data_IF_069284339056
#
_entry.id   IF_069284339056
#
_cell.length_a   1.000
_cell.length_b   1.000
_cell.length_c   1.000
_cell.angle_alpha   90.00
_cell.angle_beta   90.00
_cell.angle_gamma   90.00
#
_symmetry.space_group_name_H-M   'P 1'
#
loop_
_entity.id
_entity.type
_entity.pdbx_description
1 polymer ?
#
# COMPACT_ATOMS: atom_id res chain seq x y z
N UNK A 1 -13.48 19.27 21.26
CA UNK A 1 -13.30 18.95 19.84
C UNK A 1 -12.91 18.11 19.03
N UNK A 2 -13.23 17.05 18.55
CA UNK A 2 -12.69 16.25 17.90
C UNK A 2 -11.82 16.79 16.58
N UNK A 3 -10.55 15.86 16.80
CA UNK A 3 -10.12 16.10 15.70
C UNK A 3 -10.30 14.94 14.27
N UNK A 4 -11.29 15.50 13.69
CA UNK A 4 -11.65 14.82 12.19
C UNK A 4 -10.43 14.38 11.51
N UNK A 5 -10.08 13.28 11.27
CA UNK A 5 -9.29 13.00 10.26
C UNK A 5 -9.78 13.08 8.76
N UNK A 6 -9.71 13.77 8.42
CA UNK A 6 -10.31 13.91 6.84
C UNK A 6 -9.23 13.27 5.80
N UNK A 7 -9.37 12.43 5.11
CA UNK A 7 -8.92 12.38 3.95
C UNK A 7 -8.37 13.79 2.78
N UNK A 8 -6.60 12.83 2.22
CA UNK A 8 -6.41 13.94 1.83
C UNK A 8 -6.51 14.51 0.87
N UNK A 9 -7.64 13.68 0.20
CA UNK A 9 -8.45 14.03 -1.49
C UNK A 9 -7.44 13.30 -2.45
N UNK A 10 -6.58 12.33 -2.08
CA UNK A 10 -5.29 11.74 -3.09
C UNK A 10 -5.83 10.59 -3.76
N UNK A 11 -5.74 10.41 -5.23
CA UNK A 11 -5.33 8.69 -5.40
C UNK A 11 -3.76 8.93 -5.88
N UNK A 12 -3.85 7.21 -5.49
CA UNK A 12 -2.25 7.02 -5.67
C UNK A 12 -2.35 5.72 -7.31
N UNK A 13 -0.93 5.31 -7.42
CA UNK A 13 -1.05 4.54 -8.74
C UNK A 13 -0.21 3.73 -8.37
N UNK A 14 0.56 3.36 -6.96
CA UNK A 14 1.21 2.02 -7.04
C UNK A 14 1.39 1.72 -5.16
N UNK A 15 0.92 1.02 -5.00
CA UNK A 15 0.89 0.38 -3.56
C UNK A 15 2.26 -0.39 -3.09
N UNK A 16 3.23 -0.16 -2.21
CA UNK A 16 4.23 -0.80 -1.63
C UNK A 16 3.87 -1.19 -0.52
N UNK A 17 4.19 -2.88 0.02
CA UNK A 17 4.12 -2.97 1.27
C UNK A 17 5.35 -3.42 1.79
N UNK A 18 6.08 -3.01 3.42
CA UNK A 18 7.47 -3.18 3.63
C UNK A 18 7.28 -4.41 4.75
N UNK A 19 7.65 -5.42 4.73
CA UNK A 19 6.98 -6.84 5.46
C UNK A 19 8.60 -6.72 6.67
N UNK A 20 8.24 -6.90 7.90
CA UNK A 20 9.35 -7.40 9.17
C UNK A 20 8.51 -8.22 9.60
N UNK A 21 9.89 -9.55 9.77
CA UNK A 21 9.45 -10.79 9.98
C UNK A 21 9.64 -10.86 11.74
N UNK A 22 8.81 -11.34 12.13
CA UNK A 22 8.96 -12.08 13.31
C UNK A 22 10.64 -13.06 13.86
N UNK A 23 10.96 -12.43 15.11
CA UNK A 23 11.99 -13.30 15.28
C UNK A 23 13.29 -12.94 14.84
N UNK A 24 13.52 -11.63 15.31
CA UNK A 24 14.84 -10.65 14.98
C UNK A 24 15.48 -11.16 16.27
N UNK A 25 16.02 -12.69 16.13
CA UNK A 25 17.18 -13.45 16.93
C UNK A 25 18.13 -13.79 16.26
N UNK A 26 18.14 -14.12 14.73
CA UNK A 26 18.98 -14.49 13.49
C UNK A 26 19.31 -13.19 12.65
N UNK A 27 20.49 -13.02 12.16
CA UNK A 27 21.04 -11.58 11.84
C UNK A 27 21.15 -11.50 10.48
N UNK A 28 20.05 -12.14 10.05
CA UNK A 28 19.48 -12.45 8.54
C UNK A 28 17.83 -11.58 8.56
N UNK A 29 17.17 -11.63 9.56
CA UNK A 29 15.44 -10.82 9.48
C UNK A 29 15.49 -9.51 8.42
N UNK A 30 15.93 -9.43 7.62
CA UNK A 30 16.07 -7.88 6.75
C UNK A 30 14.20 -8.09 6.02
N UNK A 31 13.99 -6.31 6.47
CA UNK A 31 12.52 -5.78 6.12
C UNK A 31 13.12 -6.43 4.37
N UNK A 32 11.13 -7.18 4.15
CA UNK A 32 10.92 -7.29 2.56
C UNK A 32 10.10 -6.09 1.62
N UNK A 33 10.76 -5.55 0.42
CA UNK A 33 9.69 -4.41 0.23
C UNK A 33 8.99 -5.05 -0.73
N UNK A 34 7.83 -5.26 -1.04
CA UNK A 34 7.22 -5.80 -2.53
C UNK A 34 6.05 -4.63 -3.11
N UNK A 35 6.24 -4.34 -4.20
CA UNK A 35 5.91 -3.15 -5.22
C UNK A 35 4.99 -3.79 -6.09
N UNK A 36 3.50 -3.06 -6.17
CA UNK A 36 2.88 -3.24 -7.36
C UNK A 36 3.20 -3.10 -8.76
N UNK A 37 2.73 -3.25 -9.52
CA UNK A 37 3.08 -2.51 -10.87
C UNK A 37 1.81 -1.37 -10.96
N UNK A 38 2.68 -0.59 -11.61
CA UNK A 38 1.87 0.66 -11.83
C UNK A 38 0.51 0.63 -12.25
N UNK A 39 -0.70 1.07 -11.86
CA UNK A 39 -1.97 1.17 -12.80
C UNK A 39 -2.91 2.75 -12.83
N UNK A 40 -3.61 2.88 -13.13
CA UNK A 40 -4.53 4.38 -13.05
C UNK A 40 -4.70 4.38 -12.01
N UNK A 41 -4.47 6.20 -11.62
CA UNK A 41 -4.74 6.59 -10.36
C UNK A 41 -6.03 6.32 -9.46
N UNK A 42 -6.19 5.64 -8.60
CA UNK A 42 -7.00 5.46 -7.93
C UNK A 42 -7.32 5.71 -6.32
N UNK A 43 -8.88 6.41 -5.83
CA UNK A 43 -8.30 6.09 -4.22
C UNK A 43 -9.19 5.38 -3.75
N UNK A 44 -9.89 4.32 -4.50
CA UNK A 44 -10.76 3.32 -4.18
C UNK A 44 -10.20 2.38 -3.11
N UNK A 45 -10.75 1.92 -2.10
CA UNK A 45 -9.59 1.14 -1.09
C UNK A 45 -10.34 -0.57 -1.71
N UNK A 46 -10.86 -0.86 -2.06
CA UNK A 46 -11.03 -1.77 -2.96
C UNK A 46 -9.87 -2.68 -3.62
N UNK A 47 -9.89 -1.55 -4.48
CA UNK A 47 -8.71 -2.25 -5.24
C UNK A 47 -7.50 -2.36 -4.70
N UNK A 48 -7.49 -1.63 -3.63
CA UNK A 48 -5.94 -1.23 -3.15
C UNK A 48 -6.21 -2.69 -2.10
N UNK A 49 -6.97 -2.55 -1.09
CA UNK A 49 -7.39 -4.21 -0.70
C UNK A 49 -6.75 -5.63 -1.63
N UNK A 50 -7.32 -5.76 -2.49
CA UNK A 50 -7.34 -6.77 -3.72
C UNK A 50 -5.38 -6.72 -3.86
N UNK A 51 -4.90 -4.94 -4.50
CA UNK A 51 -3.51 -5.35 -4.81
C UNK A 51 -2.71 -5.96 -3.70
N UNK A 52 -3.09 -5.32 -2.66
CA UNK A 52 -2.66 -5.71 -1.41
C UNK A 52 -2.05 -7.19 -1.13
N UNK A 53 -3.57 -7.81 -1.07
CA UNK A 53 -3.68 -9.53 -0.85
C UNK A 53 -2.81 -10.22 -2.15
N UNK A 54 -2.63 -9.70 -3.66
CA UNK A 54 -2.20 -10.07 -4.38
C UNK A 54 -0.63 -9.95 -4.31
N UNK A 55 -0.51 -9.48 -3.81
CA UNK A 55 1.19 -8.99 -3.30
C UNK A 55 1.88 -9.90 -1.98
N UNK A 56 0.93 -10.13 -0.61
CA UNK A 56 1.11 -10.99 0.05
C UNK A 56 1.24 -12.84 -0.72
N UNK A 57 0.16 -12.88 -1.18
CA UNK A 57 0.04 -14.59 -2.29
C UNK A 57 0.97 -14.92 -2.98
N UNK A 58 1.81 -13.97 -3.63
CA UNK A 58 2.77 -13.92 -4.41
C UNK A 58 3.92 -15.05 -3.67
N UNK A 59 4.30 -15.07 -2.69
CA UNK A 59 5.40 -15.96 -1.68
C UNK A 59 4.95 -15.81 -0.46
N UNK A 60 5.22 -17.01 -0.23
CA UNK A 60 4.89 -17.81 1.69
C UNK A 60 5.40 -16.46 2.34
N UNK A 61 4.31 -15.56 3.17
CA UNK A 61 5.25 -14.27 3.97
C UNK A 61 5.36 -14.94 5.37
N UNK A 62 6.39 -14.70 5.52
CA UNK A 62 6.90 -15.38 7.28
C UNK A 62 5.65 -14.76 8.31
N UNK A 63 5.76 -15.32 9.51
CA UNK A 63 5.29 -14.03 10.42
C UNK A 63 5.39 -13.24 10.33
N UNK A 64 4.82 -12.01 10.91
CA UNK A 64 5.40 -10.45 10.76
C UNK A 64 4.83 -10.00 12.06
N UNK A 65 5.81 -9.16 12.76
CA UNK A 65 5.99 -8.36 13.88
C UNK A 65 5.62 -6.91 13.31
N UNK A 66 5.57 -6.84 12.05
CA UNK A 66 5.05 -5.08 11.24
C UNK A 66 4.92 -5.27 9.97
N UNK A 67 4.31 -4.32 9.34
CA UNK A 67 3.72 -4.43 7.95
C UNK A 67 3.94 -2.96 8.02
N UNK A 68 4.46 -2.34 7.09
CA UNK A 68 4.78 -1.12 6.16
C UNK A 68 3.76 -1.12 5.32
N UNK A 69 2.56 0.22 4.80
CA UNK A 69 1.98 0.15 3.85
C UNK A 69 2.07 1.82 2.97
N UNK A 70 2.65 1.67 1.79
CA UNK A 70 2.76 2.93 1.25
C UNK A 70 2.34 3.49 0.28
N UNK A 71 1.07 3.87 0.02
CA UNK A 71 1.04 4.57 -1.53
C UNK A 71 1.68 5.64 -2.11
N UNK A 72 2.06 5.51 -3.45
CA UNK A 72 2.70 6.52 -3.88
C UNK A 72 2.37 6.35 -5.16
N UNK A 73 3.35 7.80 -6.06
CA UNK A 73 2.34 8.78 -7.37
C UNK A 73 0.92 9.26 -7.17
N UNK A 74 1.43 9.68 -6.10
CA UNK A 74 -0.16 10.62 -5.65
C UNK A 74 0.02 11.76 -6.43
N UNK A 75 -1.81 11.54 -6.83
CA UNK A 75 -2.63 12.67 -7.40
C UNK A 75 -3.43 13.15 -6.79
N UNK A 76 -4.49 14.65 -6.70
CA UNK A 76 -5.60 14.95 -6.62
C UNK A 76 -6.11 14.02 -7.20
N UNK A 77 -7.53 13.60 -6.55
CA UNK A 77 -8.57 12.70 -6.57
C UNK A 77 -9.66 13.80 -7.86
N UNK A 78 -9.84 14.77 -7.61
CA UNK A 78 -10.11 15.56 -8.38
C UNK A 78 -9.84 15.52 -9.92
N UNK A 79 -8.79 15.21 -10.36
CA UNK A 79 -8.02 15.54 -11.42
C UNK A 79 -8.06 13.90 -12.04
N UNK A 80 -8.34 12.70 -11.24
CA UNK A 80 -8.59 11.74 -11.65
C UNK A 80 -10.09 11.68 -12.41
N UNK A 81 -11.37 12.09 -11.72
CA UNK A 81 -12.56 12.00 -12.06
C UNK A 81 -12.66 12.82 -13.30
N UNK A 82 -12.16 13.97 -13.62
CA UNK A 82 -12.10 14.74 -14.64
C UNK A 82 -11.37 14.29 -15.98
N UNK A 83 -10.51 12.76 -15.52
CA UNK A 83 -10.15 12.29 -16.70
C UNK A 83 -11.11 11.79 -17.43
N UNK A 84 -11.70 11.43 -16.54
CA UNK A 84 -13.08 9.72 -16.90
C UNK A 84 -14.18 10.52 -18.01
N UNK A 85 -14.50 11.66 -17.88
CA UNK A 85 -15.59 12.66 -18.58
C UNK A 85 -15.18 13.20 -20.04
#
# INVERSE_FOLDING_TARGET
MPRGCHRAGLAASRLVLTLHPAGGGDAGSRPETRRSAPLPATADPAVWRRIARDLLDRTAVPPLDRLGVTLTGLVPADQVQAALF
#
